data_IF_154163137899
#
_entry.id   IF_154163137899
#
_cell.length_a   1.000
_cell.length_b   1.000
_cell.length_c   1.000
_cell.angle_alpha   90.00
_cell.angle_beta   90.00
_cell.angle_gamma   90.00
#
_symmetry.space_group_name_H-M   'P 1'
#
loop_
_entity.id
_entity.type
_entity.pdbx_description
1 polymer ?
#
# COMPACT_ATOMS: atom_id res chain seq x y z
N UNK A 1 -20.84 3.11 -15.60
CA UNK A 1 -20.00 4.38 -15.14
C UNK A 1 -19.90 5.27 -16.46
N UNK A 2 -20.00 4.60 -17.91
CA UNK A 2 -19.54 5.63 -18.72
C UNK A 2 -21.23 6.34 -18.99
N UNK A 3 -22.14 5.60 -18.66
CA UNK A 3 -23.41 6.24 -18.73
C UNK A 3 -23.52 7.82 -18.10
N UNK A 4 -22.84 7.94 -16.92
CA UNK A 4 -22.48 9.04 -16.36
C UNK A 4 -22.40 10.53 -16.68
N UNK A 5 -21.02 9.78 -17.67
CA UNK A 5 -20.29 11.30 -18.56
C UNK A 5 -21.32 11.68 -19.95
N UNK A 6 -22.09 11.47 -19.64
CA UNK A 6 -22.81 11.41 -21.61
C UNK A 6 -24.19 11.38 -21.63
N UNK A 7 -24.59 11.44 -20.70
CA UNK A 7 -26.52 11.11 -20.10
C UNK A 7 -26.86 12.92 -19.44
N UNK A 8 -27.17 13.85 -20.59
CA UNK A 8 -27.38 15.03 -20.00
C UNK A 8 -28.24 15.14 -19.36
N UNK A 9 -29.01 14.24 -19.01
CA UNK A 9 -30.59 14.14 -18.53
C UNK A 9 -30.46 13.72 -16.78
N UNK A 10 -29.30 13.21 -16.06
CA UNK A 10 -28.65 12.67 -14.91
C UNK A 10 -29.26 13.88 -13.98
N UNK A 11 -29.73 13.71 -13.08
CA UNK A 11 -30.10 14.94 -11.65
C UNK A 11 -28.48 14.86 -11.13
N UNK A 12 -28.27 16.03 -10.49
CA UNK A 12 -27.53 16.35 -9.62
C UNK A 12 -26.98 15.44 -9.00
N UNK A 13 -28.04 14.93 -8.14
CA UNK A 13 -28.00 14.02 -6.90
C UNK A 13 -27.29 12.96 -7.81
N UNK A 14 -28.17 12.03 -8.74
CA UNK A 14 -27.10 10.76 -9.33
C UNK A 14 -25.66 11.16 -9.62
N UNK A 15 -25.11 12.56 -10.24
CA UNK A 15 -24.06 12.37 -10.41
C UNK A 15 -23.25 12.76 -9.38
N UNK A 16 -23.90 13.37 -8.13
CA UNK A 16 -22.53 13.48 -6.86
C UNK A 16 -22.85 12.19 -6.10
N UNK A 17 -23.97 10.90 -6.26
CA UNK A 17 -24.08 9.76 -5.64
C UNK A 17 -22.54 8.99 -6.76
N UNK A 18 -22.55 9.54 -8.35
CA UNK A 18 -21.13 8.38 -8.77
C UNK A 18 -20.06 8.58 -8.54
N UNK A 19 -20.27 10.40 -8.20
CA UNK A 19 -18.78 10.79 -8.24
C UNK A 19 -18.37 10.17 -6.68
N UNK A 20 -19.59 10.54 -5.52
CA UNK A 20 -18.62 10.00 -4.39
C UNK A 20 -18.30 8.61 -4.28
N UNK A 21 -18.87 7.30 -4.85
CA UNK A 21 -18.74 6.48 -5.20
C UNK A 21 -17.37 6.01 -5.93
N UNK A 22 -17.35 6.87 -6.92
CA UNK A 22 -15.74 6.85 -7.78
C UNK A 22 -14.50 7.38 -6.68
N UNK A 23 -14.80 8.06 -5.34
CA UNK A 23 -13.84 8.50 -4.55
C UNK A 23 -13.56 7.37 -3.53
N UNK A 24 -15.10 6.89 -3.15
CA UNK A 24 -14.75 5.74 -2.09
C UNK A 24 -13.91 4.57 -2.22
N UNK A 25 -13.69 4.17 -3.24
CA UNK A 25 -13.08 3.02 -3.41
C UNK A 25 -11.66 3.01 -3.37
N UNK A 26 -10.75 4.14 -4.42
CA UNK A 26 -9.44 4.42 -4.12
C UNK A 26 -8.90 4.52 -2.63
N UNK A 27 -9.94 5.63 -2.09
CA UNK A 27 -9.85 5.89 -0.70
C UNK A 27 -9.89 4.63 0.30
N UNK A 28 -10.86 4.12 0.13
CA UNK A 28 -10.71 2.73 0.85
C UNK A 28 -9.49 1.52 0.44
N UNK A 29 -9.14 1.62 -0.51
CA UNK A 29 -8.31 1.03 -1.42
C UNK A 29 -6.46 1.25 -0.35
N UNK A 30 -6.40 2.83 -0.26
CA UNK A 30 -5.45 3.19 0.65
C UNK A 30 -5.14 2.72 2.16
N UNK A 31 -6.45 2.75 2.63
CA UNK A 31 -6.84 2.60 4.06
C UNK A 31 -6.30 1.05 4.31
N UNK A 32 -6.79 0.24 3.63
CA UNK A 32 -6.73 -1.38 3.84
C UNK A 32 -5.14 -1.56 3.05
N UNK A 33 -4.37 -1.26 2.36
CA UNK A 33 -2.99 -1.26 1.99
C UNK A 33 -2.58 -0.37 3.30
N UNK A 34 -2.52 0.34 3.88
CA UNK A 34 -1.99 0.89 4.82
C UNK A 34 -2.57 0.13 6.29
N UNK A 35 -3.69 -0.68 6.57
CA UNK A 35 -3.92 -1.14 7.57
C UNK A 35 -3.64 -2.70 7.62
N UNK A 36 -2.98 -3.29 5.89
CA UNK A 36 -2.45 -4.84 5.83
C UNK A 36 -0.79 -4.73 5.93
N UNK A 37 -0.34 -3.38 5.80
CA UNK A 37 1.54 -2.80 6.33
C UNK A 37 1.30 -3.33 7.44
N UNK A 38 0.69 -2.04 8.48
CA UNK A 38 0.92 -2.60 10.17
C UNK A 38 0.40 -4.01 10.36
N UNK A 39 -0.59 -4.99 9.64
CA UNK A 39 -0.62 -5.86 10.21
C UNK A 39 0.54 -6.78 9.63
N UNK A 40 1.06 -6.74 8.55
CA UNK A 40 2.32 -7.42 8.40
C UNK A 40 3.08 -7.24 9.12
N UNK A 41 4.25 -5.99 9.31
CA UNK A 41 4.82 -5.28 10.11
C UNK A 41 5.01 -5.88 11.39
N UNK A 42 3.78 -5.84 11.60
CA UNK A 42 3.77 -6.01 13.55
C UNK A 42 3.95 -8.21 13.68
N UNK A 43 3.85 -8.81 12.53
CA UNK A 43 4.35 -10.13 12.77
C UNK A 43 5.59 -10.45 12.18
N UNK A 44 6.48 -9.24 11.42
CA UNK A 44 7.77 -9.68 11.33
C UNK A 44 8.78 -10.67 12.23
N UNK A 45 8.82 -9.59 13.47
CA UNK A 45 9.19 -10.13 14.80
C UNK A 45 9.46 -12.03 14.78
N UNK A 46 7.95 -12.73 14.31
CA UNK A 46 8.01 -13.74 14.30
C UNK A 46 8.38 -14.69 13.61
N UNK A 47 8.51 -14.26 12.34
CA UNK A 47 8.72 -14.79 11.49
C UNK A 47 10.25 -15.79 11.19
N UNK A 48 10.21 -16.51 10.10
CA UNK A 48 11.58 -17.53 9.86
C UNK A 48 12.23 -16.32 8.59
N UNK A 49 13.65 -16.63 8.44
CA UNK A 49 14.39 -15.63 8.06
C UNK A 49 13.46 -15.43 6.04
N UNK A 50 13.08 -16.61 5.44
CA UNK A 50 12.60 -16.65 4.27
C UNK A 50 11.21 -15.88 4.27
N UNK A 51 9.85 -16.55 5.35
CA UNK A 51 9.03 -15.50 5.30
C UNK A 51 9.13 -14.34 5.55
N UNK A 52 10.31 -13.68 6.03
CA UNK A 52 10.42 -12.19 6.67
C UNK A 52 10.62 -11.44 5.10
N UNK A 53 11.58 -12.12 4.32
CA UNK A 53 11.95 -11.80 2.81
C UNK A 53 10.58 -11.81 1.73
N UNK A 54 10.32 -12.88 1.99
CA UNK A 54 8.66 -12.37 1.03
C UNK A 54 7.52 -11.38 1.84
N UNK A 55 7.46 -11.26 3.33
CA UNK A 55 6.66 -10.40 3.76
C UNK A 55 6.76 -9.31 3.38
N UNK A 56 7.92 -8.68 3.69
CA UNK A 56 9.05 -7.33 3.39
C UNK A 56 8.23 -7.06 1.90
N UNK A 57 8.77 -8.12 0.90
CA UNK A 57 8.49 -7.60 -0.43
C UNK A 57 6.90 -7.55 -0.64
N UNK A 58 5.59 -7.72 -0.24
CA UNK A 58 4.60 -7.83 0.51
C UNK A 58 4.00 -6.39 0.61
N UNK A 59 5.15 -5.83 1.91
CA UNK A 59 4.75 -4.48 2.23
C UNK A 59 5.33 -3.34 1.56
N UNK A 60 6.32 -3.88 0.78
CA UNK A 60 6.51 -3.05 -0.45
C UNK A 60 5.68 -2.85 -1.71
N UNK A 61 4.79 -3.96 -2.08
CA UNK A 61 4.18 -4.43 -3.21
C UNK A 61 2.56 -3.52 -2.74
N UNK A 62 2.33 -3.45 -1.64
CA UNK A 62 1.38 -2.65 -0.92
C UNK A 62 1.30 -1.25 -0.66
N UNK A 63 2.54 -0.81 -0.56
CA UNK A 63 2.86 0.29 -0.44
C UNK A 63 2.19 1.36 -1.49
N UNK A 64 3.29 0.47 -2.89
CA UNK A 64 2.93 0.89 -4.21
C UNK A 64 1.61 0.83 -4.83
N UNK A 65 1.02 -0.36 -4.21
CA UNK A 65 -0.68 0.11 -4.58
C UNK A 65 -1.39 0.73 -4.02
N UNK A 66 -0.61 1.23 -2.33
CA UNK A 66 -1.36 2.65 -2.27
C UNK A 66 -0.85 3.93 -2.24
N UNK A 67 0.20 3.88 -2.98
CA UNK A 67 0.32 4.88 -3.55
C UNK A 67 -0.48 5.32 -5.28
N UNK A 68 -0.80 4.12 -5.87
CA UNK A 68 -1.86 4.31 -7.23
C UNK A 68 -3.21 4.86 -6.38
N UNK A 69 -3.73 4.31 -5.72
CA UNK A 69 -4.52 4.14 -5.14
C UNK A 69 -5.03 5.59 -4.97
N UNK A 70 -3.96 6.45 -3.97
CA UNK A 70 -3.81 7.58 -3.51
C UNK A 70 -4.09 8.95 -5.29
N UNK A 71 -3.45 8.60 -6.00
CA UNK A 71 -3.26 9.31 -6.98
C UNK A 71 -4.32 9.08 -8.14
N UNK A 72 -5.11 8.19 -8.29
CA UNK A 72 -6.64 8.26 -8.16
C UNK A 72 -7.63 8.81 -7.76
N UNK A 73 -7.53 8.82 -6.31
CA UNK A 73 -8.28 9.79 -5.58
C UNK A 73 -8.35 11.15 -6.20
N UNK A 74 -7.32 11.46 -5.89
CA UNK A 74 -6.91 12.96 -6.68
C UNK A 74 -7.71 13.45 -7.65
N UNK A 75 -8.03 12.14 -8.94
CA UNK A 75 -8.28 12.27 -10.13
C UNK A 75 -9.64 12.83 -9.54
N UNK A 76 -10.90 12.27 -8.19
CA UNK A 76 -12.17 12.95 -8.08
C UNK A 76 -11.81 13.35 -7.02
N UNK A 77 -11.13 14.57 -7.03
CA UNK A 77 -10.88 15.83 -6.12
C UNK A 77 -11.72 15.09 -4.97
N UNK A 78 -10.89 14.81 -3.63
CA UNK A 78 -11.37 14.42 -2.38
C UNK A 78 -10.88 15.77 -1.79
N UNK A 79 -11.73 15.99 -0.18
CA UNK A 79 -11.80 16.80 0.67
C UNK A 79 -10.76 17.04 1.12
N UNK A 80 -10.03 18.42 1.42
CA UNK A 80 -8.96 18.82 1.98
C UNK A 80 -8.67 17.68 3.55
N UNK A 81 -9.62 17.24 4.13
CA UNK A 81 -9.10 16.62 5.43
C UNK A 81 -8.96 15.16 4.92
N UNK A 82 -9.81 14.67 4.04
CA UNK A 82 -9.49 13.19 3.49
C UNK A 82 -8.71 13.11 3.02
N UNK A 83 -7.87 14.11 2.03
CA UNK A 83 -6.80 14.02 1.24
C UNK A 83 -5.81 14.24 2.62
N UNK A 84 -5.46 14.83 3.45
CA UNK A 84 -4.47 15.32 4.64
C UNK A 84 -4.29 14.18 5.48
N UNK A 85 -5.42 13.08 5.73
CA UNK A 85 -5.56 11.76 6.12
C UNK A 85 -4.64 10.64 5.72
N UNK A 86 -4.96 10.91 4.38
CA UNK A 86 -4.34 9.63 3.24
C UNK A 86 -3.22 9.87 3.16
N UNK A 87 -2.26 11.61 2.75
CA UNK A 87 -1.21 11.73 2.78
C UNK A 87 -0.36 11.18 4.19
N UNK A 88 -0.76 11.54 5.31
CA UNK A 88 -0.46 10.80 6.70
C UNK A 88 -0.41 9.52 6.19
N UNK A 89 -1.35 8.41 5.96
CA UNK A 89 -1.12 7.08 6.12
C UNK A 89 0.41 6.78 4.75
N UNK A 90 0.22 7.75 3.51
CA UNK A 90 1.31 7.28 2.75
C UNK A 90 2.74 7.73 3.21
N UNK A 91 2.87 8.84 4.32
CA UNK A 91 4.32 8.87 5.43
C UNK A 91 4.01 7.52 5.89
N UNK A 92 3.57 7.11 6.80
CA UNK A 92 3.94 6.30 7.68
C UNK A 92 4.60 4.60 6.78
N UNK A 93 3.82 4.87 5.76
CA UNK A 93 4.09 3.69 4.78
C UNK A 93 5.66 4.01 4.68
N UNK A 94 5.81 4.93 3.80
CA UNK A 94 6.94 4.83 3.64
C UNK A 94 8.30 4.94 4.37
N UNK A 95 8.12 5.21 6.23
CA UNK A 95 8.84 5.36 7.33
C UNK A 95 8.98 3.60 7.11
N UNK A 96 7.76 3.16 6.81
CA UNK A 96 7.98 1.95 7.17
C UNK A 96 9.15 1.20 5.98
N UNK A 97 8.74 1.51 4.59
CA UNK A 97 9.45 0.95 3.93
C UNK A 97 10.66 1.31 3.94
N UNK A 98 10.62 2.59 4.54
CA UNK A 98 12.42 3.04 4.26
C UNK A 98 13.29 2.24 5.71
N UNK A 99 12.50 1.72 6.54
CA UNK A 99 13.49 0.46 7.65
C UNK A 99 13.71 -0.45 7.10
N UNK A 100 12.77 -0.81 6.50
CA UNK A 100 12.85 -2.32 5.80
C UNK A 100 14.38 -2.60 4.75
N UNK A 101 14.26 -1.22 3.92
CA UNK A 101 15.27 -1.05 3.03
C UNK A 101 16.72 -0.89 3.89
N UNK A 102 16.28 -0.13 5.28
CA UNK A 102 17.86 0.36 5.91
C UNK A 102 17.96 -1.31 7.10
N UNK A 103 17.78 -2.18 7.27
CA UNK A 103 17.92 -3.01 8.02
C UNK A 103 19.03 -3.39 7.94
N UNK A 104 19.83 -3.24 9.31
CA UNK A 104 20.79 -3.42 9.35
C UNK A 104 21.63 -4.82 9.35
N UNK A 105 23.05 -5.02 8.80
CA UNK A 105 23.91 -6.33 8.75
C UNK A 105 23.34 -6.96 10.00
N UNK A 106 22.72 -7.05 11.31
CA UNK A 106 23.13 -7.63 12.65
C UNK A 106 21.92 -8.34 11.68
N UNK A 107 21.02 -8.07 11.32
CA UNK A 107 19.17 -9.29 10.81
C UNK A 107 19.98 -9.96 9.86
N UNK A 108 20.99 -9.28 9.04
CA UNK A 108 21.79 -10.22 7.90
C UNK A 108 22.63 -11.75 8.76
N UNK A 109 23.25 -10.93 9.71
CA UNK A 109 24.17 -12.21 10.36
C UNK A 109 23.48 -13.19 11.40
N UNK A 110 22.29 -12.64 11.89
CA UNK A 110 21.33 -13.76 12.22
C UNK A 110 20.37 -14.75 11.11
N UNK A 111 20.42 -14.35 9.67
CA UNK A 111 20.11 -15.13 9.14
C UNK A 111 21.08 -15.63 7.63
N UNK A 112 22.34 -15.57 7.90
CA UNK A 112 23.18 -15.55 7.17
C UNK A 112 23.69 -16.88 6.27
N UNK A 113 23.32 -18.11 7.49
CA UNK A 113 23.52 -19.32 6.66
C UNK A 113 21.92 -19.32 5.94
N UNK A 114 20.77 -18.74 6.00
CA UNK A 114 19.30 -19.51 5.59
C UNK A 114 20.00 -18.54 4.01
N UNK A 115 20.55 -17.21 4.26
CA UNK A 115 20.85 -16.68 2.69
C UNK A 115 22.13 -16.80 1.74
N UNK A 116 22.75 -17.52 2.31
CA UNK A 116 23.50 -18.01 1.75
C UNK A 116 23.02 -19.12 0.85
N UNK A 117 22.50 -19.99 1.53
CA UNK A 117 22.04 -21.30 0.61
C UNK A 117 21.00 -20.74 -0.22
N UNK A 118 20.55 -19.58 -0.11
CA UNK A 118 19.34 -19.06 -1.18
C UNK A 118 19.92 -18.46 -2.12
N UNK A 119 20.78 -17.98 -2.18
CA UNK A 119 21.99 -17.07 -3.38
C UNK A 119 22.60 -18.27 -3.78
N UNK A 120 23.31 -18.91 -3.51
CA UNK A 120 23.40 -20.38 -4.31
C UNK A 120 22.40 -21.02 -5.25
N UNK A 121 21.41 -21.35 -4.42
CA UNK A 121 20.10 -21.93 -5.73
C UNK A 121 20.26 -20.87 -6.45
N UNK A 122 19.61 -19.54 -6.17
CA UNK A 122 19.48 -18.46 -7.15
C UNK A 122 20.29 -18.50 -8.37
N UNK A 123 21.84 -19.13 -8.40
CA UNK A 123 22.42 -19.17 -9.11
C UNK A 123 22.83 -19.93 -9.99
N UNK A 124 22.46 -21.11 -9.62
CA UNK A 124 22.41 -22.11 -10.40
C UNK A 124 21.17 -22.11 -11.76
#
# INVERSE_FOLDING_TARGET
MQRSWKDAEMSAAEKAAIEATALAVPVALVERCHAYILAVQAFLPSCNPNITSDAKVGIHQLAGAARAAYQTALVNTPAQDVRARLRAMLREIREIEDQLLEEPAAAADASSSGEVVYADEMQK
#
